data_IF_461324437872
#
_entry.id   IF_461324437872
#
_cell.length_a   1.000
_cell.length_b   1.000
_cell.length_c   1.000
_cell.angle_alpha   90.00
_cell.angle_beta   90.00
_cell.angle_gamma   90.00
#
_symmetry.space_group_name_H-M   'P 1'
#
loop_
_entity.id
_entity.type
_entity.pdbx_description
1 polymer ?
#
# COMPACT_ATOMS: atom_id res chain seq x y z
N UNK A 1 -4.68 -7.90 18.14
CA UNK A 1 -3.74 -8.33 18.07
C UNK A 1 -2.64 -7.11 18.41
N UNK A 2 -1.15 -8.00 19.03
CA UNK A 2 -0.03 -7.20 18.95
C UNK A 2 0.52 -6.53 17.99
N UNK A 3 1.59 -5.05 17.91
CA UNK A 3 1.51 -4.56 16.74
C UNK A 3 2.84 -5.16 16.40
N UNK A 4 3.70 -5.68 16.73
CA UNK A 4 4.65 -6.08 16.34
C UNK A 4 4.33 -8.10 15.65
N UNK A 5 3.41 -8.63 15.91
CA UNK A 5 2.64 -9.80 15.74
C UNK A 5 1.92 -9.38 14.24
N UNK A 6 1.25 -7.81 14.18
CA UNK A 6 0.74 -7.16 13.13
C UNK A 6 1.62 -7.12 11.97
N UNK A 7 2.67 -6.56 12.00
CA UNK A 7 4.07 -6.25 11.24
C UNK A 7 4.26 -7.47 10.80
N UNK A 8 4.53 -8.58 11.28
CA UNK A 8 5.41 -10.12 11.53
C UNK A 8 4.22 -10.94 10.34
N UNK A 9 2.76 -10.63 10.97
CA UNK A 9 1.96 -11.60 10.03
C UNK A 9 1.28 -11.00 8.79
N UNK A 10 0.97 -9.58 8.69
CA UNK A 10 0.58 -9.21 7.81
C UNK A 10 0.56 -9.80 5.91
N UNK A 11 -0.17 -10.21 5.28
CA UNK A 11 -0.38 -10.27 3.84
C UNK A 11 -0.97 -9.86 2.79
N UNK A 12 -0.70 -9.93 1.93
CA UNK A 12 -1.27 -9.61 1.04
C UNK A 12 -2.47 -10.73 0.22
N UNK A 13 -3.87 -10.19 0.44
CA UNK A 13 -4.76 -11.10 0.58
C UNK A 13 -5.24 -10.42 -0.87
N UNK A 14 -6.11 -11.83 -1.57
CA UNK A 14 -6.44 -11.87 -2.62
C UNK A 14 -7.45 -12.72 -3.30
N UNK A 15 -8.15 -13.33 -2.00
CA UNK A 15 -9.77 -14.19 -1.50
C UNK A 15 -10.27 -13.79 -0.49
N UNK A 16 -11.65 -12.48 -1.32
CA UNK A 16 -11.95 -12.34 -0.29
C UNK A 16 -13.63 -12.67 0.18
N UNK A 17 -13.91 -12.48 1.25
CA UNK A 17 -15.27 -12.88 1.47
C UNK A 17 -16.77 -11.96 0.85
N UNK A 18 -16.96 -12.18 0.00
CA UNK A 18 -17.88 -11.29 -0.77
C UNK A 18 -19.19 -11.03 0.38
N UNK A 19 -19.62 -11.64 1.24
CA UNK A 19 -20.84 -11.48 2.27
C UNK A 19 -20.92 -10.70 3.09
N UNK A 20 -19.75 -10.22 3.18
CA UNK A 20 -19.48 -8.89 4.69
C UNK A 20 -19.03 -7.88 3.92
N UNK A 21 -19.28 -6.70 4.67
CA UNK A 21 -19.18 -5.62 4.24
C UNK A 21 -18.55 -4.59 5.00
N UNK A 22 -17.49 -3.58 5.07
CA UNK A 22 -16.80 -2.71 5.53
C UNK A 22 -17.41 -1.72 5.98
N UNK A 23 -17.78 -1.22 7.35
CA UNK A 23 -18.68 -0.11 7.48
C UNK A 23 -17.30 1.41 6.67
N UNK A 24 -18.45 2.41 6.11
CA UNK A 24 -17.33 3.95 6.10
C UNK A 24 -16.32 4.01 7.10
N UNK A 25 -17.00 4.03 8.55
CA UNK A 25 -16.35 4.37 9.56
C UNK A 25 -15.13 3.51 9.96
N UNK A 26 -15.19 2.62 9.54
CA UNK A 26 -13.79 1.63 9.42
C UNK A 26 -13.07 1.98 8.73
N UNK A 27 -13.45 1.87 7.35
CA UNK A 27 -12.85 2.45 6.44
C UNK A 27 -11.58 4.48 6.59
N UNK A 28 -12.17 5.09 6.77
CA UNK A 28 -11.55 6.17 7.74
C UNK A 28 -11.22 5.95 8.45
N UNK A 29 -11.21 5.10 9.73
CA UNK A 29 -10.29 4.67 10.48
C UNK A 29 -8.70 4.31 10.19
N UNK A 30 -9.10 3.57 9.10
CA UNK A 30 -8.11 2.83 8.58
C UNK A 30 -7.08 4.23 7.65
N UNK A 31 -8.07 4.89 6.91
CA UNK A 31 -7.28 5.99 6.38
C UNK A 31 -6.48 7.48 7.16
N UNK A 32 -6.93 6.92 8.27
CA UNK A 32 -7.10 8.05 9.68
C UNK A 32 -5.07 7.92 10.31
N UNK A 33 -5.31 6.51 10.19
CA UNK A 33 -4.02 6.03 10.41
C UNK A 33 -2.95 6.25 9.09
N UNK A 34 -3.47 5.78 7.94
CA UNK A 34 -2.43 6.51 7.15
C UNK A 34 -1.78 7.66 7.35
N UNK A 35 -2.98 9.09 7.68
CA UNK A 35 -2.74 9.81 7.38
C UNK A 35 -2.10 10.87 8.58
N UNK A 36 -1.48 9.67 9.46
CA UNK A 36 -0.73 9.61 10.44
C UNK A 36 1.10 9.65 10.13
N UNK A 37 1.16 8.97 8.95
CA UNK A 37 2.43 8.69 8.41
C UNK A 37 3.89 10.24 8.56
N UNK A 38 4.38 10.33 8.63
CA UNK A 38 5.63 11.18 8.38
C UNK A 38 5.68 11.39 6.91
N UNK A 39 6.05 12.41 6.83
CA UNK A 39 6.15 13.08 5.21
C UNK A 39 7.28 14.10 5.22
N UNK A 40 8.23 14.39 3.81
CA UNK A 40 9.09 15.45 4.09
C UNK A 40 8.40 16.53 4.18
N UNK A 41 9.10 17.03 4.97
CA UNK A 41 8.75 18.45 5.61
C UNK A 41 6.95 19.10 6.24
N UNK A 42 6.33 17.81 6.48
CA UNK A 42 4.94 17.77 6.90
C UNK A 42 4.43 18.23 6.14
N UNK A 43 4.58 17.91 4.49
CA UNK A 43 4.11 18.61 3.27
C UNK A 43 2.64 17.69 3.60
N UNK A 44 2.46 16.57 3.84
CA UNK A 44 1.27 15.72 3.57
C UNK A 44 0.40 15.58 2.40
N UNK A 45 1.42 14.91 1.12
CA UNK A 45 1.13 15.46 -0.26
C UNK A 45 -0.73 14.40 -0.70
N UNK A 46 -0.31 12.89 0.63
CA UNK A 46 -0.89 12.17 -0.12
C UNK A 46 -2.81 12.19 -0.06
N UNK A 47 -3.37 11.89 -1.59
CA UNK A 47 -5.31 11.74 -1.35
C UNK A 47 -5.55 10.51 -1.22
N UNK A 48 -6.57 9.96 -0.69
CA UNK A 48 -7.22 8.50 -1.04
C UNK A 48 -8.42 8.67 -1.33
N UNK A 49 -8.51 8.10 -2.52
CA UNK A 49 -10.16 7.82 -3.18
C UNK A 49 -10.57 6.50 -3.02
N UNK A 50 -11.22 6.52 -2.21
CA UNK A 50 -12.06 5.20 -1.59
C UNK A 50 -13.63 4.72 -3.00
N UNK A 51 -13.15 3.70 -3.42
CA UNK A 51 -14.49 3.27 -4.88
C UNK A 51 -14.41 2.05 -4.37
N UNK A 52 -16.15 1.67 -4.14
CA UNK A 52 -16.77 0.54 -3.93
C UNK A 52 -18.01 -0.16 -4.90
N UNK A 53 -17.59 0.93 -5.96
CA UNK A 53 -18.24 0.43 -7.26
C UNK A 53 -17.95 -0.64 -8.17
N UNK A 54 -19.14 -1.54 -7.92
CA UNK A 54 -18.89 -3.07 -8.29
C UNK A 54 -18.08 -2.90 -10.03
N UNK A 55 -18.87 -2.11 -10.98
CA UNK A 55 -18.55 -1.97 -11.61
C UNK A 55 -16.85 -1.92 -12.25
N UNK A 56 -16.68 -0.35 -11.61
CA UNK A 56 -15.45 -0.72 -11.67
C UNK A 56 -14.11 -1.36 -11.40
N UNK A 57 -14.77 -2.01 -9.83
CA UNK A 57 -14.14 -3.11 -9.59
C UNK A 57 -13.84 -4.22 -10.36
N UNK A 58 -14.93 -4.39 -11.27
CA UNK A 58 -14.64 -5.93 -11.89
C UNK A 58 -14.17 -5.26 -12.85
N UNK A 59 -14.20 -4.50 -13.75
CA UNK A 59 -13.27 -3.83 -14.88
C UNK A 59 -11.92 -3.15 -14.70
N UNK A 60 -11.53 -2.84 -13.35
CA UNK A 60 -9.84 -2.69 -12.86
C UNK A 60 -8.46 -3.58 -13.69
N UNK A 61 -9.06 -5.03 -13.57
CA UNK A 61 -7.84 -5.64 -14.84
C UNK A 61 -7.85 -5.34 -15.62
N UNK A 62 -8.65 -4.18 -16.28
CA UNK A 62 -8.09 -3.60 -18.04
C UNK A 62 -7.07 -2.67 -17.92
N UNK A 63 -7.48 -2.00 -16.25
CA UNK A 63 -6.31 -0.88 -15.98
C UNK A 63 -5.12 -1.90 -15.69
N UNK A 64 -5.43 -2.37 -15.12
CA UNK A 64 -3.98 -3.08 -14.06
C UNK A 64 -4.22 -4.85 -14.06
N UNK A 65 -3.74 -5.31 -14.69
CA UNK A 65 -3.72 -6.84 -15.70
C UNK A 65 -3.78 -7.64 -13.74
N UNK A 66 -2.76 -7.32 -12.78
CA UNK A 66 -2.59 -8.05 -11.74
C UNK A 66 -3.89 -8.14 -10.68
N UNK A 67 -4.77 -6.99 -10.67
CA UNK A 67 -6.20 -6.83 -9.83
C UNK A 67 -7.29 -7.79 -10.38
N UNK A 68 -7.13 -9.09 -10.64
CA UNK A 68 -8.80 -9.70 -11.48
C UNK A 68 -9.22 -9.79 -10.30
N UNK A 69 -8.75 -10.17 -9.05
CA UNK A 69 -9.07 -10.53 -7.89
C UNK A 69 -9.83 -9.21 -6.99
N UNK A 70 -9.97 -8.06 -7.53
CA UNK A 70 -10.33 -6.68 -7.30
C UNK A 70 -12.12 -6.69 -7.34
N UNK A 71 -12.63 -7.76 -8.34
CA UNK A 71 -13.96 -7.30 -8.27
C UNK A 71 -14.92 -8.51 -6.87
N UNK A 72 -13.89 -9.02 -6.36
CA UNK A 72 -14.84 -9.61 -5.29
C UNK A 72 -14.20 -9.34 -3.88
N UNK A 73 -13.48 -8.22 -3.26
CA UNK A 73 -12.92 -7.36 -2.99
C UNK A 73 -14.28 -6.24 -2.46
N UNK A 74 -14.39 -5.46 -1.12
CA UNK A 74 -15.30 -4.67 -0.62
C UNK A 74 -14.88 -3.14 -1.40
N UNK A 75 -13.77 -2.67 -1.37
CA UNK A 75 -13.71 -1.53 -2.08
C UNK A 75 -12.08 -2.08 -2.08
N UNK A 76 -11.86 -0.81 -3.23
CA UNK A 76 -10.39 0.04 -3.71
C UNK A 76 -10.40 1.32 -3.32
N UNK A 77 -8.80 1.80 -2.48
CA UNK A 77 -8.45 2.90 -2.19
C UNK A 77 -7.19 2.79 -3.14
N UNK A 78 -7.57 4.00 -4.36
CA UNK A 78 -6.87 4.70 -4.76
C UNK A 78 -6.00 5.88 -4.15
N UNK A 79 -4.56 5.08 -3.63
CA UNK A 79 -3.59 6.02 -3.18
C UNK A 79 -3.04 6.95 -3.75
N UNK A 80 -3.13 8.19 -4.01
CA UNK A 80 -2.22 9.42 -4.49
C UNK A 80 -1.43 10.45 -3.93
N UNK A 81 -0.88 11.19 -4.83
CA UNK A 81 0.02 11.76 -4.09
C UNK A 81 -0.48 13.39 -4.87
N UNK A 82 -0.59 14.16 -4.63
CA UNK A 82 -0.29 15.92 -4.75
C UNK A 82 0.83 16.51 -4.89
N UNK A 83 1.14 16.78 -6.64
CA UNK A 83 2.71 17.26 -7.07
C UNK A 83 2.52 18.44 -6.20
N UNK A 84 1.61 19.28 -6.20
CA UNK A 84 1.58 20.59 -6.03
C UNK A 84 1.99 21.06 -4.28
N UNK A 85 1.35 20.04 -3.31
CA UNK A 85 1.98 19.77 -2.24
C UNK A 85 3.57 19.35 -1.31
N UNK A 86 3.55 18.11 -2.56
CA UNK A 86 5.14 16.94 -2.38
C UNK A 86 6.26 18.21 -2.08
N UNK A 87 6.88 17.97 -1.31
CA UNK A 87 8.45 18.41 -1.49
C UNK A 87 8.96 17.92 -2.57
N UNK A 88 9.79 19.49 -3.03
CA UNK A 88 10.81 18.69 -4.26
C UNK A 88 11.54 19.78 -4.11
N UNK A 89 12.83 19.86 -4.43
CA UNK A 89 13.82 20.91 -4.49
C UNK A 89 13.79 21.43 -5.94
N UNK A 90 12.91 21.76 -6.83
CA UNK A 90 12.91 22.19 -7.80
C UNK A 90 11.19 21.83 -8.50
N UNK A 91 10.34 23.34 -8.63
CA UNK A 91 8.96 22.49 -8.76
C UNK A 91 9.41 22.52 -10.71
N UNK A 92 10.78 22.46 -11.44
CA UNK A 92 10.78 21.94 -12.79
C UNK A 92 11.49 20.91 -12.70
N UNK A 93 11.96 19.96 -11.64
CA UNK A 93 13.36 18.84 -11.90
C UNK A 93 11.90 18.11 -10.69
N UNK A 94 11.07 16.98 -11.43
CA UNK A 94 10.59 16.56 -10.69
C UNK A 94 11.02 14.80 -9.94
N UNK A 95 12.27 14.84 -10.43
CA UNK A 95 13.32 14.11 -10.17
C UNK A 95 13.67 13.78 -8.57
N UNK A 96 13.36 14.75 -7.76
CA UNK A 96 13.42 15.17 -6.40
C UNK A 96 12.52 15.39 -6.05
N UNK A 97 11.43 14.82 -6.10
CA UNK A 97 10.19 14.86 -5.40
C UNK A 97 10.15 13.65 -4.13
N UNK A 98 9.53 14.12 -3.22
CA UNK A 98 9.54 12.90 -1.87
C UNK A 98 7.85 12.54 -2.32
N UNK A 99 7.60 12.30 -3.00
CA UNK A 99 5.71 12.25 -3.15
C UNK A 99 5.71 10.72 -3.19
N UNK A 100 6.49 10.11 -3.96
CA UNK A 100 6.47 8.22 -4.11
C UNK A 100 6.98 8.10 -2.73
N UNK A 101 7.57 8.47 -2.09
CA UNK A 101 8.29 8.02 -0.44
C UNK A 101 6.92 8.50 0.47
N UNK A 102 6.23 9.32 0.90
CA UNK A 102 5.31 9.91 1.64
C UNK A 102 4.49 9.06 1.11
N UNK A 103 4.06 8.67 -0.38
CA UNK A 103 2.72 7.57 -0.51
C UNK A 103 2.95 6.14 0.01
N UNK A 104 4.40 5.94 -0.57
CA UNK A 104 4.54 4.27 0.27
C UNK A 104 4.69 4.44 1.26
N UNK A 105 4.85 5.18 2.82
CA UNK A 105 4.92 4.98 3.79
C UNK A 105 3.53 5.34 4.20
N UNK A 106 2.79 5.97 3.86
CA UNK A 106 1.33 6.18 4.12
C UNK A 106 0.22 4.71 3.74
N UNK A 107 0.53 4.25 2.48
CA UNK A 107 0.09 2.99 2.22
C UNK A 107 0.61 1.85 3.24
N UNK A 108 1.95 1.57 3.28
CA UNK A 108 2.14 0.63 4.17
C UNK A 108 1.60 1.01 5.87
N UNK A 109 1.41 2.01 6.30
CA UNK A 109 0.39 2.36 7.36
C UNK A 109 -1.19 2.04 7.23
N UNK A 110 -1.72 2.29 5.92
CA UNK A 110 -2.83 1.61 5.83
C UNK A 110 -3.14 0.50 5.95
N UNK A 111 -1.83 -0.23 5.37
CA UNK A 111 -2.20 -1.98 5.10
C UNK A 111 -2.56 -2.84 6.41
N UNK A 112 -1.43 -1.71 7.32
CA UNK A 112 -1.01 -2.48 8.95
C UNK A 112 -2.73 -2.15 9.57
N UNK A 113 -2.87 -0.94 9.23
CA UNK A 113 -4.30 -0.34 9.98
C UNK A 113 -5.70 -1.24 9.28
N UNK A 114 -5.66 -1.58 8.38
CA UNK A 114 -6.35 -2.49 8.02
C UNK A 114 -6.30 -4.14 8.81
N UNK A 115 -4.93 -4.26 8.41
CA UNK A 115 -4.69 -5.84 8.85
C UNK A 115 -5.36 -6.20 10.52
N UNK A 116 -4.91 -4.87 11.38
CA UNK A 116 -5.17 -5.15 12.54
C UNK A 116 -6.56 -4.98 13.04
N UNK A 117 -8.12 -4.76 12.29
CA UNK A 117 -8.99 -4.83 12.16
C UNK A 117 -9.25 -6.12 11.31
N UNK A 118 -9.06 -7.25 11.07
CA UNK A 118 -9.28 -8.26 10.62
C UNK A 118 -9.30 -8.29 9.17
N UNK A 119 -8.74 -7.42 8.10
CA UNK A 119 -9.31 -6.78 7.13
C UNK A 119 -7.95 -7.59 6.41
N UNK A 120 -8.14 -7.81 5.28
CA UNK A 120 -7.39 -8.41 4.27
C UNK A 120 -6.79 -7.28 3.22
N UNK A 121 -5.78 -6.94 2.50
CA UNK A 121 -5.26 -6.15 1.95
C UNK A 121 -4.44 -6.34 0.37
N UNK A 122 -4.30 -6.02 -0.10
CA UNK A 122 -3.60 -6.33 -1.38
C UNK A 122 -3.24 -4.97 -2.14
N UNK A 123 -1.72 -4.69 -1.77
CA UNK A 123 -1.04 -3.62 -2.79
C UNK A 123 -0.60 -3.90 -4.23
N UNK A 124 -1.32 -3.11 -5.08
CA UNK A 124 -1.06 -3.30 -6.30
C UNK A 124 -0.22 -1.62 -7.21
N UNK A 125 0.95 -1.57 -7.64
CA UNK A 125 1.71 -0.36 -7.98
C UNK A 125 0.94 -0.11 -9.35
N UNK A 126 0.47 1.52 -9.02
CA UNK A 126 0.33 2.37 -10.72
C UNK A 126 1.63 2.97 -10.46
N UNK A 127 2.57 3.14 -9.97
CA UNK A 127 3.88 3.81 -9.91
C UNK A 127 5.06 2.62 -10.03
N UNK A 128 6.19 2.53 -10.84
CA UNK A 128 6.23 3.47 -11.78
C UNK A 128 5.52 3.24 -13.16
N UNK A 129 4.55 2.38 -13.12
CA UNK A 129 3.90 1.86 -14.26
C UNK A 129 2.95 3.61 -14.78
N UNK A 130 3.94 3.86 -15.55
CA UNK A 130 2.84 5.31 -16.25
C UNK A 130 1.77 4.97 -16.97
N UNK A 131 1.56 3.89 -17.58
CA UNK A 131 0.55 3.43 -18.05
C UNK A 131 -0.90 3.12 -17.32
N UNK A 132 -0.62 2.34 -16.14
CA UNK A 132 -1.37 2.11 -15.33
C UNK A 132 -2.07 3.39 -14.34
N UNK A 133 -1.08 4.51 -14.48
CA UNK A 133 -1.20 5.89 -13.48
C UNK A 133 -2.13 6.70 -14.36
N UNK A 134 -1.80 6.62 -16.01
CA UNK A 134 -2.49 7.73 -17.10
C UNK A 134 -4.05 7.26 -17.26
N UNK A 135 -4.24 5.80 -17.33
CA UNK A 135 -5.52 4.88 -17.04
C UNK A 135 -6.42 5.54 -16.14
N UNK A 136 -5.76 5.31 -15.09
CA UNK A 136 -6.69 5.42 -13.74
C UNK A 136 -6.88 7.01 -13.88
N UNK A 137 -6.07 7.83 -14.22
CA UNK A 137 -6.43 9.41 -14.07
C UNK A 137 -7.33 9.72 -14.81
N UNK A 138 -7.39 9.30 -16.30
CA UNK A 138 -8.68 9.56 -17.06
C UNK A 138 -10.15 8.75 -16.83
N UNK A 139 -9.91 7.21 -15.82
CA UNK A 139 -11.03 6.38 -15.57
C UNK A 139 -11.72 7.19 -14.78
N UNK A 140 -11.00 8.28 -13.52
CA UNK A 140 -11.62 8.69 -12.60
C UNK A 140 -11.44 10.49 -12.83
N UNK A 141 -11.33 10.74 -14.00
CA UNK A 141 -11.66 12.14 -13.83
C UNK A 141 -10.25 12.89 -12.96
N UNK A 142 -9.13 12.25 -12.03
CA UNK A 142 -8.67 13.23 -11.78
C UNK A 142 -7.41 14.69 -11.92
N UNK A 143 -7.73 15.30 -11.25
CA UNK A 143 -7.07 16.82 -11.38
C UNK A 143 -5.81 16.22 -11.56
N UNK A 144 -5.04 17.20 -12.54
CA UNK A 144 -3.95 17.36 -13.11
C UNK A 144 -2.94 16.96 -12.51
N UNK A 145 -2.73 17.79 -11.22
CA UNK A 145 -2.06 17.49 -9.79
C UNK A 145 -1.88 16.16 -9.17
N UNK A 146 -3.12 15.64 -9.24
CA UNK A 146 -3.13 14.72 -8.42
C UNK A 146 -2.27 13.29 -9.27
N UNK A 147 -1.72 12.35 -8.65
CA UNK A 147 -1.04 11.39 -9.21
C UNK A 147 -1.45 9.94 -8.60
N UNK A 148 -2.06 9.05 -9.09
CA UNK A 148 -1.80 7.82 -8.79
C UNK A 148 -0.63 7.03 -8.64
N UNK A 149 -0.88 6.68 -6.74
CA UNK A 149 0.60 5.84 -6.66
C UNK A 149 0.43 4.65 -6.67
N UNK A 150 -0.60 3.45 -5.80
CA UNK A 150 -1.24 2.99 -5.51
C UNK A 150 -2.38 2.43 -5.78
N UNK A 151 -2.90 1.07 -6.27
CA UNK A 151 -4.09 0.33 -5.76
C UNK A 151 -4.51 -0.34 -4.98
N UNK A 152 -5.07 -0.25 -3.54
CA UNK A 152 -5.41 -0.89 -2.46
C UNK A 152 -6.48 -1.91 -2.51
N UNK A 153 -7.25 -3.03 -2.81
CA UNK A 153 -7.94 -3.58 -2.73
C UNK A 153 -8.54 -4.16 -1.12
N UNK A 154 -9.07 -3.88 -0.67
CA UNK A 154 -9.65 -4.12 0.78
C UNK A 154 -10.99 -5.14 1.00
N UNK A 155 -11.07 -5.70 1.86
CA UNK A 155 -12.22 -6.82 2.01
C UNK A 155 -11.67 -7.86 3.43
N UNK A 156 -12.54 -8.18 3.95
CA UNK A 156 -12.39 -9.54 4.46
C UNK A 156 -12.11 -10.95 3.97
N UNK A 157 -10.88 -11.29 4.42
CA UNK A 157 -10.14 -12.68 3.90
C UNK A 157 -11.05 -13.90 4.05
N UNK A 158 -11.28 -14.48 2.71
CA UNK A 158 -12.27 -15.64 2.85
C UNK A 158 -11.47 -16.93 3.41
N UNK A 159 -9.87 -16.91 3.34
CA UNK A 159 -9.30 -17.75 4.02
C UNK A 159 -7.97 -17.20 4.86
N UNK A 160 -7.89 -17.91 5.75
CA UNK A 160 -6.15 -17.44 6.81
C UNK A 160 -5.46 -17.51 5.67
N UNK A 161 -4.15 -16.01 5.47
CA UNK A 161 -3.36 -16.36 4.68
C UNK A 161 -1.75 -17.12 5.06
N UNK A 162 -1.07 -18.16 4.29
CA UNK A 162 -0.02 -18.65 5.02
C UNK A 162 0.86 -17.66 5.32
N UNK A 163 1.62 -17.72 6.47
CA UNK A 163 2.74 -17.00 6.75
C UNK A 163 4.29 -17.67 5.96
N UNK A 164 4.93 -16.49 5.97
CA UNK A 164 6.56 -16.48 5.39
C UNK A 164 7.11 -17.53 5.71
N UNK A 165 7.97 -17.67 5.37
CA UNK A 165 9.19 -18.69 5.56
C UNK A 165 10.67 -17.74 5.80
N UNK A 166 11.55 -17.93 5.85
CA UNK A 166 13.01 -16.96 5.31
C UNK A 166 12.71 -15.63 4.96
N UNK A 167 12.22 -14.65 5.65
CA UNK A 167 12.00 -13.41 5.68
C UNK A 167 13.37 -12.92 6.65
N UNK A 168 12.85 -13.31 7.16
CA UNK A 168 14.54 -12.34 8.11
C UNK A 168 15.99 -13.19 7.72
N UNK A 169 16.79 -12.04 7.17
CA UNK A 169 17.77 -12.21 6.58
C UNK A 169 18.77 -11.26 7.59
N UNK A 170 19.80 -11.96 8.17
CA UNK A 170 20.33 -11.43 9.60
C UNK A 170 21.81 -10.96 8.19
N UNK A 171 22.12 -12.10 7.22
CA UNK A 171 23.23 -11.19 6.46
C UNK A 171 22.98 -9.61 5.85
N UNK A 172 22.01 -9.28 5.85
CA UNK A 172 21.77 -8.13 5.36
C UNK A 172 21.61 -6.66 6.20
N UNK A 173 22.23 -7.24 7.62
CA UNK A 173 22.55 -6.13 8.79
C UNK A 173 23.77 -6.16 8.69
N UNK A 174 23.98 -4.73 8.83
CA UNK A 174 26.05 -4.29 8.88
C UNK A 174 25.79 -3.55 9.18
N UNK A 175 26.99 -3.92 10.59
CA UNK A 175 27.32 -2.91 12.02
C UNK A 175 28.56 -1.94 11.47
N UNK A 176 28.50 -0.30 11.58
CA UNK A 176 29.12 0.04 11.23
C UNK A 176 29.82 0.34 10.09
N UNK A 177 30.29 -0.57 9.40
CA UNK A 177 30.50 -0.42 8.26
C UNK A 177 29.78 -1.22 7.21
N UNK A 178 30.33 -1.26 5.58
CA UNK A 178 29.17 -2.92 4.47
C UNK A 178 30.08 -3.89 5.15
N UNK A 179 30.93 -4.11 5.13
CA UNK A 179 31.59 -5.74 5.31
C UNK A 179 31.16 -6.00 6.43
N UNK A 180 30.87 -5.34 7.55
CA UNK A 180 29.85 -6.22 9.12
C UNK A 180 29.02 -6.33 9.12
N UNK A 181 28.95 -7.69 8.19
CA UNK A 181 27.49 -8.22 8.53
C UNK A 181 27.25 -9.10 9.61
N UNK A 182 25.72 -9.51 10.12
CA UNK A 182 25.74 -10.02 10.88
C UNK A 182 24.91 -11.61 10.34
N UNK A 183 25.96 -12.42 10.66
CA UNK A 183 26.44 -13.33 9.57
C UNK A 183 25.33 -14.24 10.33
N UNK A 184 24.61 -15.16 10.32
CA UNK A 184 23.95 -16.31 11.04
C UNK A 184 25.52 -16.98 11.83
N UNK A 185 24.76 -17.35 13.10
CA UNK A 185 25.84 -18.11 14.02
C UNK A 185 25.39 -19.76 13.54
N UNK A 186 26.40 -19.97 12.70
CA UNK A 186 26.08 -21.88 12.74
C UNK A 186 26.07 -22.14 13.77
N UNK A 187 24.76 -22.60 14.05
CA UNK A 187 24.96 -23.82 15.17
C UNK A 187 25.73 -24.87 15.00
N UNK A 188 26.56 -24.93 15.75
CA UNK A 188 27.92 -26.07 15.50
C UNK A 188 26.56 -27.40 15.83
N UNK A 189 26.10 -28.10 15.08
CA UNK A 189 25.62 -29.23 14.81
C UNK A 189 26.50 -30.10 15.98
N UNK A 190 26.23 -30.13 17.10
CA UNK A 190 25.79 -31.29 18.78
C UNK A 190 25.53 -33.16 17.94
#
# INVERSE_FOLDING_TARGET
>A
MDFMEGLLTRRSVRKYDTSKKISKETIREIIKAAQYSPTAHNKQPWEFLVIDDREFLTNLRHIQRWTSFAKDADCVIIVCGDTEKSFSRSKEDESWSFIDVDCAIATQSLLLAAWSKGLGTCYCGAEPMQKVGACLKEHLNLPENIRPFAIVTMGYPAETPKQPEGRYKPEKIHWGCWENTDAPVETAAE
#
